data_IF_611533115829
#
_entry.id   IF_611533115829
#
_cell.length_a   1.000
_cell.length_b   1.000
_cell.length_c   1.000
_cell.angle_alpha   90.00
_cell.angle_beta   90.00
_cell.angle_gamma   90.00
#
_symmetry.space_group_name_H-M   'P 1'
#
loop_
_entity.id
_entity.type
_entity.pdbx_description
1 polymer ?
#
# COMPACT_ATOMS: atom_id res chain seq x y z
N UNK A 1 0.78 -0.97 11.88
CA UNK A 1 1.60 -1.20 10.79
C UNK A 1 2.23 0.32 10.63
N UNK A 2 3.51 0.91 10.09
CA UNK A 2 3.66 2.02 9.12
C UNK A 2 3.18 1.93 8.02
N UNK A 3 3.11 3.21 7.59
CA UNK A 3 3.08 3.49 5.63
C UNK A 3 2.07 3.17 5.35
N UNK A 4 0.54 2.78 6.04
CA UNK A 4 -0.86 2.57 5.42
C UNK A 4 -1.02 3.38 4.42
N UNK A 5 -1.09 4.63 4.74
CA UNK A 5 -1.70 6.15 4.15
C UNK A 5 -0.99 5.94 2.69
N UNK A 6 0.28 6.46 2.82
CA UNK A 6 1.25 6.14 1.70
C UNK A 6 1.42 5.22 0.55
N UNK A 7 0.89 3.73 0.75
CA UNK A 7 0.95 2.66 0.50
C UNK A 7 0.00 2.84 0.21
N UNK A 8 -1.13 2.71 0.51
CA UNK A 8 -2.65 3.07 -0.22
C UNK A 8 -2.88 3.96 -1.03
N UNK A 9 -2.15 5.00 -0.75
CA UNK A 9 -2.36 6.23 -1.64
C UNK A 9 -1.66 5.92 -3.32
N UNK A 10 0.42 4.91 -3.11
CA UNK A 10 0.76 5.24 -3.95
C UNK A 10 -0.50 3.70 -4.83
N UNK A 11 -1.32 2.60 -4.40
CA UNK A 11 -1.90 1.58 -5.33
C UNK A 11 -2.61 2.55 -6.19
N UNK A 12 -4.00 3.57 -5.29
CA UNK A 12 -5.20 4.22 -5.55
C UNK A 12 -4.42 4.94 -6.84
N UNK A 13 -3.06 5.56 -7.15
CA UNK A 13 -2.69 6.32 -7.80
C UNK A 13 -1.96 5.63 -9.15
N UNK A 14 -1.58 4.39 -8.71
CA UNK A 14 -1.26 3.33 -9.99
C UNK A 14 -2.27 2.71 -10.47
N UNK A 15 -3.44 2.85 -9.93
CA UNK A 15 -4.87 2.15 -10.37
C UNK A 15 -5.43 2.95 -11.15
N UNK A 16 -5.35 4.36 -11.37
CA UNK A 16 -5.83 5.30 -11.76
C UNK A 16 -5.25 5.34 -13.54
N UNK A 17 -3.76 5.41 -13.29
CA UNK A 17 -3.16 5.40 -14.51
C UNK A 17 -3.05 4.20 -14.86
N UNK A 18 -3.64 3.18 -14.21
CA UNK A 18 -4.06 1.74 -14.76
C UNK A 18 -4.68 1.70 -16.30
N UNK A 19 -5.98 2.51 -14.86
CA UNK A 19 -7.77 2.44 -15.97
C UNK A 19 -7.89 2.98 -16.92
N UNK A 20 -6.40 4.25 -17.20
CA UNK A 20 -6.37 5.47 -18.05
C UNK A 20 -5.72 4.69 -19.72
N UNK A 21 -4.38 3.99 -19.21
CA UNK A 21 -3.56 3.85 -20.08
C UNK A 21 -4.04 2.82 -21.47
N UNK A 22 -4.17 2.67 -22.49
CA UNK A 22 -4.22 1.32 -23.51
C UNK A 22 -2.87 0.26 -23.25
N UNK A 23 -1.86 0.65 -22.33
CA UNK A 23 -1.12 -0.50 -22.27
C UNK A 23 -1.11 -1.24 -21.41
N UNK A 24 -2.33 -1.69 -20.62
CA UNK A 24 -2.47 -2.73 -19.79
C UNK A 24 -3.90 -3.59 -20.34
N UNK A 25 -3.77 -4.55 -19.81
CA UNK A 25 -4.51 -5.58 -20.08
C UNK A 25 -6.05 -5.45 -19.79
N UNK A 26 -7.25 -6.25 -20.37
CA UNK A 26 -8.24 -5.80 -20.49
C UNK A 26 -8.85 -6.52 -19.07
N UNK A 27 -7.99 -8.06 -18.74
CA UNK A 27 -8.40 -8.65 -17.29
C UNK A 27 -7.94 -7.56 -16.32
N UNK A 28 -7.18 -6.68 -15.96
CA UNK A 28 -6.35 -6.37 -14.82
C UNK A 28 -7.23 -5.08 -14.82
N UNK A 29 -7.81 -4.53 -15.62
CA UNK A 29 -8.72 -2.62 -15.80
C UNK A 29 -10.41 -3.46 -15.21
N UNK A 30 -10.17 -4.95 -15.67
CA UNK A 30 -12.05 -5.16 -15.22
C UNK A 30 -11.74 -5.67 -13.24
N UNK A 31 -10.34 -6.21 -13.03
CA UNK A 31 -10.54 -6.69 -12.02
C UNK A 31 -10.30 -5.52 -10.61
N UNK A 32 -9.55 -4.21 -11.38
CA UNK A 32 -9.29 -3.37 -10.69
C UNK A 32 -10.52 -2.82 -10.25
N UNK A 33 -11.43 -2.15 -11.56
CA UNK A 33 -12.52 -1.28 -11.24
C UNK A 33 -13.70 -2.19 -10.45
N UNK A 34 -13.41 -3.36 -10.56
CA UNK A 34 -14.85 -4.21 -9.80
C UNK A 34 -14.28 -4.38 -8.59
N UNK A 35 -13.46 -4.69 -8.20
CA UNK A 35 -12.54 -4.87 -6.60
C UNK A 35 -11.73 -3.73 -6.46
N UNK A 36 -11.96 -2.85 -6.79
CA UNK A 36 -10.61 -2.21 -5.81
C UNK A 36 -10.07 -1.74 -4.62
N UNK A 37 -11.17 -1.96 -3.97
CA UNK A 37 -11.22 -2.35 -1.92
C UNK A 37 -10.08 -3.53 -1.78
N UNK A 38 -10.06 -4.30 -2.69
CA UNK A 38 -9.41 -5.26 -2.80
C UNK A 38 -8.02 -5.35 -3.23
N UNK A 39 -7.60 -4.31 -3.52
CA UNK A 39 -6.26 -4.29 -4.29
C UNK A 39 -5.73 -2.93 -2.93
N UNK A 40 -6.35 -2.28 -2.61
CA UNK A 40 -6.26 -1.59 -1.35
C UNK A 40 -5.57 -2.75 -0.05
N UNK A 41 -6.31 -4.04 -0.05
CA UNK A 41 -6.15 -5.00 1.24
C UNK A 41 -4.61 -5.48 0.44
N UNK A 42 -4.12 -5.22 -0.51
CA UNK A 42 -3.15 -5.45 -1.04
C UNK A 42 -1.63 -4.33 -0.50
N UNK A 43 -2.50 -3.18 -0.22
CA UNK A 43 -1.60 -2.61 0.01
C UNK A 43 -0.91 -2.74 1.95
N UNK A 44 -1.31 -3.85 2.08
CA UNK A 44 -1.17 -4.07 3.78
C UNK A 44 -0.36 -5.06 4.19
N UNK A 45 0.13 -5.78 2.26
CA UNK A 45 0.54 -7.16 2.56
C UNK A 45 2.19 -7.29 2.70
N UNK A 46 2.90 -7.98 3.05
CA UNK A 46 4.29 -8.61 3.10
C UNK A 46 4.35 -9.74 2.31
N UNK A 47 5.54 -9.55 1.77
CA UNK A 47 6.47 -10.61 0.85
C UNK A 47 5.95 -11.49 -0.43
N UNK A 48 5.62 -10.11 -1.16
CA UNK A 48 5.41 -10.47 -2.56
C UNK A 48 6.10 -11.28 -3.33
N UNK A 49 7.66 -11.01 -2.80
CA UNK A 49 8.59 -11.77 -3.92
C UNK A 49 8.03 -12.96 -4.06
N UNK A 50 7.53 -13.87 -2.85
CA UNK A 50 7.12 -14.80 -3.09
C UNK A 50 6.13 -15.79 -3.46
N UNK A 51 4.93 -14.99 -3.90
CA UNK A 51 3.59 -15.46 -3.95
C UNK A 51 3.45 -15.28 -5.17
N UNK A 52 3.43 -13.08 -5.66
CA UNK A 52 2.83 -12.46 -6.92
C UNK A 52 2.99 -13.47 -7.94
N UNK A 53 4.64 -13.96 -8.77
CA UNK A 53 4.44 -14.58 -9.53
C UNK A 53 3.63 -15.86 -10.14
N UNK A 54 4.07 -16.26 -9.18
CA UNK A 54 3.12 -18.18 -8.65
C UNK A 54 1.99 -17.79 -9.03
N UNK A 55 0.94 -16.90 -8.20
CA UNK A 55 -0.17 -16.24 -8.07
C UNK A 55 -1.22 -15.56 -9.72
N UNK A 56 -0.24 -14.79 -10.56
CA UNK A 56 -0.10 -14.37 -11.38
C UNK A 56 -0.56 -15.52 -12.69
N UNK A 57 0.76 -16.56 -12.67
CA UNK A 57 0.65 -17.72 -13.77
C UNK A 57 -0.39 -18.63 -13.43
N UNK A 58 -0.96 -18.97 -12.26
CA UNK A 58 -2.20 -19.54 -11.58
C UNK A 58 -3.69 -18.98 -12.25
N UNK A 59 -3.72 -17.79 -11.84
CA UNK A 59 -4.57 -16.71 -12.52
C UNK A 59 -4.96 -16.58 -14.34
N UNK A 60 -3.64 -16.40 -14.51
CA UNK A 60 -3.53 -16.12 -15.75
C UNK A 60 -4.17 -17.66 -16.80
N UNK A 61 -3.57 -18.24 -16.28
CA UNK A 61 -4.21 -19.97 -16.52
C UNK A 61 -5.15 -20.22 -16.48
N UNK A 62 -6.08 -19.85 -15.24
CA UNK A 62 -7.42 -20.14 -15.22
C UNK A 62 -8.48 -18.69 -15.86
N UNK A 63 -7.88 -17.87 -16.25
CA UNK A 63 -8.71 -16.69 -16.72
C UNK A 63 -9.86 -16.66 -17.44
N UNK A 64 -9.90 -17.08 -18.31
CA UNK A 64 -10.78 -17.08 -19.49
C UNK A 64 -11.87 -18.31 -19.15
N UNK A 65 -11.65 -19.38 -18.41
CA UNK A 65 -12.50 -20.55 -17.57
C UNK A 65 -13.21 -20.46 -16.24
N UNK A 66 -12.55 -19.06 -15.53
CA UNK A 66 -12.80 -18.53 -14.66
C UNK A 66 -14.31 -18.92 -13.87
N UNK A 67 -14.42 -19.65 -13.02
CA UNK A 67 -15.88 -19.66 -11.87
C UNK A 67 -16.01 -18.77 -11.00
N UNK A 68 -17.42 -18.27 -11.24
CA UNK A 68 -17.68 -17.32 -10.06
C UNK A 68 -17.63 -17.81 -8.61
N UNK A 69 -17.26 -18.78 -8.29
CA UNK A 69 -17.26 -19.65 -7.14
C UNK A 69 -15.56 -19.45 -6.87
N UNK A 70 -14.70 -19.20 -8.15
CA UNK A 70 -13.31 -19.46 -7.58
C UNK A 70 -12.86 -18.15 -7.22
N UNK A 71 -13.99 -16.95 -7.79
CA UNK A 71 -13.47 -15.43 -7.46
C UNK A 71 -12.22 -15.15 -8.03
N UNK A 72 -11.70 -15.57 -9.32
CA UNK A 72 -10.11 -15.16 -9.57
C UNK A 72 -10.40 -13.20 -9.55
N UNK A 73 -11.23 -12.74 -9.92
CA UNK A 73 -11.38 -11.29 -10.27
C UNK A 73 -10.54 -10.78 -8.72
N UNK A 74 -11.12 -10.94 -7.75
CA UNK A 74 -11.02 -10.08 -6.30
C UNK A 74 -9.37 -10.59 -6.44
N UNK A 75 -9.22 -11.92 -6.25
CA UNK A 75 -7.91 -12.32 -5.99
C UNK A 75 -6.74 -11.50 -6.98
N UNK A 76 -7.22 -11.64 -8.09
CA UNK A 76 -6.01 -10.80 -9.27
C UNK A 76 -6.33 -9.51 -8.71
N UNK A 77 -7.21 -8.95 -8.54
CA UNK A 77 -7.47 -7.29 -7.30
C UNK A 77 -6.39 -6.83 -6.67
N UNK A 78 -6.45 -8.17 -5.50
CA UNK A 78 -5.32 -8.31 -4.79
C UNK A 78 -4.06 -8.38 -4.61
N UNK A 79 -3.42 -8.99 -5.89
CA UNK A 79 -2.54 -9.56 -5.85
C UNK A 79 -1.84 -7.86 -7.22
N UNK A 80 -2.38 -7.32 -7.51
CA UNK A 80 -1.94 -6.15 -8.53
C UNK A 80 -1.81 -4.80 -7.42
N UNK A 81 -2.72 -5.27 -6.25
CA UNK A 81 -2.47 -3.89 -5.15
C UNK A 81 -1.14 -4.07 -4.33
N UNK A 82 -1.09 -5.53 -4.26
CA UNK A 82 0.15 -6.04 -3.36
C UNK A 82 1.58 -5.86 -4.46
N UNK A 83 1.33 -6.00 -5.96
CA UNK A 83 2.45 -5.44 -6.57
C UNK A 83 2.41 -3.39 -6.78
N UNK A 84 2.09 -3.18 -6.13
CA UNK A 84 2.01 -1.43 -6.39
C UNK A 84 2.51 -1.04 -4.84
N UNK A 85 2.39 -2.08 -3.60
CA UNK A 85 2.58 -1.87 -2.20
C UNK A 85 4.14 -2.11 -2.51
N UNK A 86 4.22 -3.42 -3.09
CA UNK A 86 5.98 -3.77 -2.86
C UNK A 86 6.63 -2.69 -3.96
N UNK A 87 6.30 -1.85 -4.36
CA UNK A 87 6.88 -0.94 -5.67
C UNK A 87 7.23 0.74 -4.52
N UNK A 88 6.34 0.87 -3.27
CA UNK A 88 6.14 1.41 -2.82
C UNK A 88 7.50 0.84 -1.23
N UNK A 89 7.09 -0.31 -1.19
CA UNK A 89 8.06 -1.03 -0.12
C UNK A 89 9.84 -0.73 -0.18
N UNK A 90 9.99 -0.83 -1.55
CA UNK A 90 11.33 -0.81 -1.96
C UNK A 90 11.97 0.59 -1.93
N UNK A 91 10.88 1.36 -2.12
CA UNK A 91 11.45 2.60 -2.37
C UNK A 91 11.47 3.68 -0.86
N UNK A 92 10.54 3.32 -0.16
CA UNK A 92 10.15 4.28 1.10
C UNK A 92 11.26 3.76 2.40
N UNK A 93 11.24 1.79 2.30
CA UNK A 93 12.13 1.55 3.30
C UNK A 93 13.44 2.18 3.26
N UNK A 94 14.26 2.52 2.66
CA UNK A 94 15.60 2.80 2.36
C UNK A 94 15.08 4.40 2.67
N UNK A 95 14.26 4.86 2.39
CA UNK A 95 14.69 6.56 2.99
C UNK A 95 14.08 6.39 4.30
N UNK A 96 13.35 5.16 4.88
CA UNK A 96 13.19 5.47 6.55
C UNK A 96 14.59 5.43 7.16
N UNK A 97 15.31 4.20 6.36
CA UNK A 97 16.31 3.92 7.08
C UNK A 97 17.82 5.01 6.82
N UNK A 98 17.19 5.72 6.48
CA UNK A 98 18.76 6.83 5.84
C UNK A 98 18.38 8.15 6.76
N UNK A 99 16.75 8.72 6.72
CA UNK A 99 16.65 9.46 7.45
C UNK A 99 16.75 9.11 9.42
N UNK A 100 16.32 8.15 9.53
CA UNK A 100 16.65 7.94 11.24
C UNK A 100 17.29 6.35 11.30
N UNK A 101 18.46 6.54 11.21
CA UNK A 101 19.11 4.90 10.92
C UNK A 101 19.42 4.41 12.21
N UNK A 102 19.64 4.84 13.54
CA UNK A 102 19.82 4.84 14.87
C UNK A 102 18.30 4.54 15.70
N UNK A 103 16.31 4.86 14.71
CA UNK A 103 15.63 4.71 15.32
C UNK A 103 15.79 2.71 15.74
N UNK A 104 14.97 2.69 16.97
CA UNK A 104 13.91 1.63 17.32
C UNK A 104 13.10 1.39 17.54
N UNK A 105 12.49 2.39 17.19
CA UNK A 105 11.19 2.70 17.45
C UNK A 105 10.30 1.93 15.91
N UNK A 106 9.06 1.43 15.66
CA UNK A 106 8.32 0.80 14.87
C UNK A 106 7.24 0.87 15.51
N UNK A 107 6.44 1.73 14.31
CA UNK A 107 6.35 2.72 13.30
C UNK A 107 7.82 3.80 13.91
N UNK A 108 8.81 3.98 12.78
CA UNK A 108 9.69 5.04 12.70
C UNK A 108 8.60 6.55 12.65
N UNK A 109 9.12 7.49 13.00
CA UNK A 109 8.52 8.87 13.10
C UNK A 109 8.63 9.36 11.43
N UNK A 110 9.82 9.19 10.94
CA UNK A 110 9.34 9.09 9.11
C UNK A 110 8.26 8.64 8.55
N UNK A 111 8.32 7.41 9.11
CA UNK A 111 7.24 7.27 8.27
C UNK A 111 5.44 7.15 8.68
N UNK A 112 5.64 7.61 9.68
CA UNK A 112 4.15 8.34 10.58
C UNK A 112 3.96 9.35 9.79
N UNK A 113 4.94 10.69 9.34
CA UNK A 113 5.01 11.80 9.19
C UNK A 113 4.99 11.56 7.55
N UNK A 114 5.30 10.78 7.04
CA UNK A 114 4.78 10.78 5.38
C UNK A 114 3.07 10.08 5.23
N UNK A 115 2.88 9.39 5.91
CA UNK A 115 1.48 9.15 6.45
C UNK A 115 0.33 10.48 6.81
N UNK A 116 1.17 11.28 7.55
CA UNK A 116 0.25 12.19 7.96
C UNK A 116 0.35 13.10 6.98
N UNK A 117 1.31 13.54 6.36
CA UNK A 117 1.79 14.29 4.84
C UNK A 117 0.90 13.72 3.62
N UNK A 118 0.31 12.36 3.25
CA UNK A 118 -0.33 11.93 2.18
C UNK A 118 -1.48 12.37 2.67
N UNK A 119 -1.93 11.81 3.84
CA UNK A 119 -3.20 12.04 4.48
C UNK A 119 -4.11 13.71 4.12
N UNK A 120 -3.23 14.77 4.46
CA UNK A 120 -3.15 16.24 4.61
C UNK A 120 -3.57 16.26 2.70
N UNK A 121 -2.20 15.76 1.78
CA UNK A 121 -2.50 15.89 0.42
C UNK A 121 -3.19 15.88 -0.37
N UNK A 122 -3.69 14.48 0.14
CA UNK A 122 -4.57 13.51 -0.85
C UNK A 122 -6.15 13.18 -0.39
N UNK A 123 -6.45 13.50 1.13
CA UNK A 123 -7.50 12.36 1.45
C UNK A 123 -8.21 13.35 2.60
N UNK A 124 -7.73 14.96 2.69
CA UNK A 124 -8.19 15.82 3.74
C UNK A 124 -9.23 16.34 2.62
N UNK A 125 -10.35 16.61 2.85
CA UNK A 125 -11.57 16.90 2.52
C UNK A 125 -11.51 16.41 0.81
N UNK A 126 -11.34 15.00 0.51
CA UNK A 126 -11.24 14.38 -0.34
C UNK A 126 -12.53 13.39 -0.51
N UNK A 127 -13.61 13.55 -1.36
CA UNK A 127 -14.41 12.46 -1.15
C UNK A 127 -14.49 11.42 -2.18
N UNK A 128 -13.40 11.74 -2.72
CA UNK A 128 -13.06 11.04 -4.72
C UNK A 128 -12.08 9.69 -4.05
N UNK A 129 -12.59 9.46 -3.17
CA UNK A 129 -11.11 8.15 -3.23
C UNK A 129 -12.22 7.06 -2.88
N UNK A 130 -11.84 5.72 -3.38
CA UNK A 130 -12.05 4.47 -2.67
C UNK A 130 -12.51 4.45 -1.13
N UNK A 131 -11.62 4.95 -0.52
CA UNK A 131 -11.23 4.96 0.91
C UNK A 131 -11.49 6.42 1.54
N UNK A 132 -12.67 6.52 2.00
CA UNK A 132 -12.06 7.83 2.90
C UNK A 132 -11.56 7.92 3.84
N UNK A 133 -10.52 8.38 3.85
CA UNK A 133 -9.34 8.36 5.11
C UNK A 133 -10.09 10.10 5.67
N UNK A 134 -10.22 10.04 7.06
CA UNK A 134 -11.38 11.01 7.76
C UNK A 134 -10.17 11.22 8.98
N UNK A 135 -10.18 12.71 8.75
CA UNK A 135 -9.50 13.19 10.00
C UNK A 135 -10.08 12.14 11.71
N UNK A 136 -10.91 11.95 11.98
CA UNK A 136 -11.53 11.16 12.83
C UNK A 136 -10.69 9.86 13.00
N UNK A 137 -9.81 9.09 12.14
CA UNK A 137 -9.02 7.95 11.56
C UNK A 137 -7.79 8.04 12.78
N UNK A 138 -7.69 9.48 12.61
CA UNK A 138 -6.25 9.45 13.41
C UNK A 138 -6.30 10.81 14.78
N UNK A 139 -7.44 10.92 15.27
CA UNK A 139 -7.45 12.07 16.15
C UNK A 139 -7.81 10.70 17.79
N UNK A 140 -7.39 11.73 18.96
CA UNK A 140 -8.11 10.97 19.73
C UNK A 140 -9.30 11.38 20.36
N UNK A 141 -10.13 10.56 20.59
CA UNK A 141 -11.70 10.03 21.00
C UNK A 141 -12.35 10.82 20.24
N UNK A 142 -11.59 10.85 18.76
CA UNK A 142 -12.49 11.25 17.43
C UNK A 142 -13.44 12.73 17.56
N UNK A 143 -12.82 13.37 18.22
CA UNK A 143 -13.03 14.67 18.80
C UNK A 143 -13.80 15.75 17.89
N UNK A 144 -13.45 15.32 16.57
CA UNK A 144 -14.10 16.14 15.52
C UNK A 144 -15.41 15.86 15.08
N UNK A 145 -15.78 14.35 15.34
CA UNK A 145 -17.24 13.85 15.17
C UNK A 145 -18.04 14.53 15.94
N UNK A 146 -19.45 15.28 15.70
CA UNK A 146 -20.43 15.63 16.63
C UNK A 146 -20.77 14.61 17.17
N UNK A 147 -20.87 13.13 16.73
CA UNK A 147 -21.22 12.20 17.84
C UNK A 147 -20.54 11.63 18.99
N UNK A 148 -19.05 12.43 19.08
CA UNK A 148 -18.48 11.72 20.29
C UNK A 148 -18.77 12.63 20.93
N UNK A 149 -19.00 13.77 21.37
CA UNK A 149 -20.32 14.23 22.64
C UNK A 149 -21.03 13.55 23.23
N UNK A 150 -21.93 12.67 22.50
CA UNK A 150 -22.70 11.81 22.70
C UNK A 150 -22.29 9.94 23.40
N UNK A 151 -21.08 9.56 23.69
CA UNK A 151 -20.36 8.62 23.25
C UNK A 151 -19.76 8.92 23.89
N UNK A 152 -19.37 7.69 25.10
CA UNK A 152 -18.26 7.35 26.08
C UNK A 152 -17.27 6.49 24.89
N UNK A 153 -16.56 7.66 24.19
CA UNK A 153 -15.45 7.18 23.36
C UNK A 153 -14.97 5.53 23.73
N UNK A 154 -14.15 6.14 24.91
CA UNK A 154 -13.29 5.06 25.67
C UNK A 154 -13.98 3.42 25.96
N UNK A 155 -15.19 3.48 26.58
CA UNK A 155 -16.04 2.67 27.10
C UNK A 155 -16.11 1.98 25.29
N UNK A 156 -16.59 2.76 24.08
CA UNK A 156 -16.43 2.05 23.19
C UNK A 156 -15.82 1.27 22.46
N UNK A 157 -14.50 1.71 22.27
CA UNK A 157 -12.79 1.59 22.19
C UNK A 157 -12.98 -0.30 22.97
N UNK A 158 -13.05 -0.29 24.51
CA UNK A 158 -12.96 -1.31 25.29
C UNK A 158 -13.40 -2.14 24.85
N UNK A 159 -14.97 -2.02 24.25
CA UNK A 159 -15.92 -3.05 23.92
C UNK A 159 -15.29 -3.64 22.65
N UNK A 160 -14.74 -3.00 21.74
CA UNK A 160 -14.99 -3.23 20.53
C UNK A 160 -13.22 -4.14 20.54
N UNK A 161 -12.18 -3.36 20.98
CA UNK A 161 -11.02 -3.72 20.89
C UNK A 161 -11.65 -5.73 21.46
N UNK A 162 -12.26 -5.77 22.68
CA UNK A 162 -12.62 -7.25 23.14
C UNK A 162 -13.03 -8.12 22.46
N UNK A 163 -14.24 -7.31 21.31
CA UNK A 163 -14.93 -7.96 20.22
C UNK A 163 -13.85 -8.58 19.21
N UNK A 164 -12.91 -7.74 18.85
CA UNK A 164 -11.98 -7.54 18.06
C UNK A 164 -11.04 -8.96 18.38
N UNK A 165 -10.55 -8.66 19.27
CA UNK A 165 -9.80 -9.85 19.74
C UNK A 165 -10.18 -11.09 19.78
N UNK A 166 -11.31 -11.28 20.32
CA UNK A 166 -11.98 -12.77 20.53
C UNK A 166 -12.10 -12.73 18.99
N UNK A 167 -12.62 -12.31 18.31
CA UNK A 167 -12.60 -12.62 16.57
C UNK A 167 -11.20 -13.29 16.11
N UNK A 168 -10.09 -12.58 16.24
CA UNK A 168 -8.66 -12.83 15.63
C UNK A 168 -8.16 -14.31 16.49
N UNK A 169 -8.95 -14.34 17.72
CA UNK A 169 -8.17 -15.77 18.48
C UNK A 169 -9.64 -16.87 17.95
N UNK A 170 -10.85 -16.60 17.23
CA UNK A 170 -11.67 -17.17 16.99
C UNK A 170 -11.35 -17.93 15.47
N UNK A 171 -10.78 -17.04 14.93
CA UNK A 171 -10.25 -17.38 13.29
C UNK A 171 -8.99 -17.70 13.05
N UNK A 172 -7.99 -17.75 14.57
CA UNK A 172 -6.79 -18.53 14.39
C UNK A 172 -7.27 -20.41 14.10
N UNK A 173 -6.32 -20.52 12.81
CA UNK A 173 -6.35 -21.87 12.91
C UNK A 173 -4.97 -22.38 12.78
N UNK A 174 -4.38 -22.05 13.90
CA UNK A 174 -2.79 -22.68 14.93
C UNK A 174 -2.77 -23.99 14.74
N UNK A 175 -2.65 -24.55 13.50
CA UNK A 175 -2.04 -26.05 13.40
C UNK A 175 -1.07 -26.11 13.86
N UNK A 176 -1.18 -26.69 15.29
CA UNK A 176 -0.32 -27.22 15.84
C UNK A 176 0.65 -28.33 15.76
N UNK A 177 2.00 -27.87 15.12
CA UNK A 177 2.95 -29.10 14.96
C UNK A 177 3.07 -30.14 16.25
N UNK A 178 1.83 -31.30 15.97
CA UNK A 178 1.98 -32.58 16.99
C UNK A 178 3.39 -32.95 17.12
N UNK A 179 4.45 -33.13 16.22
CA UNK A 179 5.14 -33.88 16.33
C UNK A 179 6.70 -33.07 16.81
N UNK A 180 6.73 -32.04 16.86
CA UNK A 180 7.83 -31.06 17.32
C UNK A 180 7.02 -29.80 18.42
N UNK A 181 6.08 -30.32 19.14
CA UNK A 181 5.37 -29.25 20.18
C UNK A 181 6.42 -28.19 20.96
N UNK A 182 7.13 -28.85 21.58
CA UNK A 182 8.06 -27.64 21.80
C UNK A 182 8.85 -26.25 21.07
N UNK A 183 9.16 -27.25 20.21
CA UNK A 183 9.73 -26.43 18.89
C UNK A 183 9.08 -25.34 18.29
N UNK A 184 7.48 -25.96 18.29
CA UNK A 184 6.31 -25.02 17.58
C UNK A 184 6.21 -23.88 18.51
N UNK A 185 6.20 -24.17 19.83
CA UNK A 185 5.62 -22.93 20.87
C UNK A 185 7.29 -22.17 20.66
N UNK A 186 8.26 -22.37 20.94
CA UNK A 186 9.55 -21.75 21.05
C UNK A 186 9.05 -21.02 19.58
N UNK A 187 8.62 -21.14 18.46
CA UNK A 187 8.33 -20.24 17.22
C UNK A 187 7.32 -19.56 17.05
N UNK A 188 6.34 -19.64 17.75
CA UNK A 188 4.98 -18.81 18.37
C UNK A 188 5.21 -17.77 18.34
N UNK A 189 5.92 -17.41 19.17
CA UNK A 189 6.44 -15.68 19.58
C UNK A 189 6.85 -15.29 18.03
N UNK A 190 7.72 -16.09 17.49
CA UNK A 190 8.22 -15.11 16.06
C UNK A 190 6.68 -15.50 14.65
N UNK A 191 5.72 -16.19 15.40
CA UNK A 191 4.95 -16.04 14.34
C UNK A 191 4.07 -15.25 14.90
N UNK A 192 4.14 -14.53 15.77
CA UNK A 192 3.28 -13.51 16.79
C UNK A 192 3.89 -11.91 15.62
N UNK A 193 3.03 -12.04 14.54
CA UNK A 193 3.40 -10.60 14.11
C UNK A 193 2.84 -9.35 15.15
N UNK A 194 3.36 -8.74 15.82
CA UNK A 194 3.15 -7.77 16.45
C UNK A 194 2.76 -6.32 15.41
N UNK A 195 1.45 -6.37 15.70
CA UNK A 195 1.34 -5.61 15.06
C UNK A 195 0.66 -3.70 16.15
N UNK A 196 1.53 -3.64 16.15
CA UNK A 196 2.06 -2.19 17.34
C UNK A 196 1.78 -0.97 16.03
N UNK A 197 0.57 -0.57 17.13
CA UNK A 197 0.08 1.24 16.16
C UNK A 197 0.09 2.01 17.28
N UNK A 198 1.05 3.22 16.81
CA UNK A 198 0.80 3.82 18.03
C UNK A 198 0.21 4.76 17.31
N UNK A 199 -0.97 4.91 17.79
CA UNK A 199 -2.09 5.86 17.24
C UNK A 199 -2.35 7.40 17.85
N UNK A 200 -1.74 7.48 18.88
CA UNK A 200 -1.15 8.48 19.18
C UNK A 200 -0.39 9.53 18.69
N UNK A 201 0.61 8.72 18.13
CA UNK A 201 2.49 9.29 17.48
C UNK A 201 1.25 9.68 16.31
N UNK A 202 0.16 9.06 15.47
CA UNK A 202 -0.42 9.29 14.45
C UNK A 202 -0.95 11.08 14.52
N UNK A 203 -2.32 10.25 15.94
CA UNK A 203 -2.71 11.91 15.99
C UNK A 203 -1.53 12.95 16.02
N UNK A 204 -0.80 12.73 16.52
CA UNK A 204 0.25 14.33 16.60
C UNK A 204 0.49 14.50 16.09
N UNK A 205 1.54 13.38 14.86
CA UNK A 205 1.55 14.13 13.66
C UNK A 205 0.46 14.44 12.48
N UNK A 206 -0.54 14.44 12.18
CA UNK A 206 -1.84 14.59 11.77
C UNK A 206 -2.38 16.01 12.24
N UNK A 207 -2.48 16.45 13.74
CA UNK A 207 -2.76 17.17 14.39
C UNK A 207 -2.39 18.41 14.40
N UNK A 208 -1.27 18.11 14.90
CA UNK A 208 -0.02 18.90 15.30
C UNK A 208 1.44 18.99 15.02
N UNK A 209 1.55 18.99 13.57
CA UNK A 209 2.81 18.16 13.05
C UNK A 209 4.07 19.37 13.55
N UNK A 210 4.90 18.61 14.08
CA UNK A 210 6.48 19.29 14.77
C UNK A 210 7.31 19.86 13.44
N UNK A 211 7.02 20.92 13.06
CA UNK A 211 7.94 21.56 12.04
C UNK A 211 8.99 21.12 11.43
N UNK A 212 9.98 21.11 12.86
CA UNK A 212 11.37 20.27 12.37
C UNK A 212 11.26 18.79 11.41
N UNK A 213 10.43 17.84 12.18
CA UNK A 213 10.06 16.72 11.65
C UNK A 213 9.50 16.71 10.29
N UNK A 214 8.65 17.93 9.69
CA UNK A 214 8.07 18.03 8.89
C UNK A 214 8.93 17.97 8.02
N UNK A 215 10.04 19.36 7.94
CA UNK A 215 11.15 19.82 7.33
C UNK A 215 12.26 18.52 7.35
N UNK A 216 12.49 17.49 8.09
CA UNK A 216 13.93 16.66 8.55
C UNK A 216 12.87 15.31 7.89
N UNK A 217 11.82 15.18 7.25
CA UNK A 217 11.40 14.17 6.98
C UNK A 217 10.57 13.87 5.68
N UNK A 218 9.83 15.53 5.02
CA UNK A 218 8.99 16.05 3.97
C UNK A 218 10.15 16.58 3.15
N UNK A 219 10.53 17.43 3.47
CA UNK A 219 11.50 18.44 2.32
C UNK A 219 12.94 18.05 2.54
N UNK A 220 13.57 17.95 3.45
CA UNK A 220 15.37 17.13 3.28
C UNK A 220 15.78 15.88 2.61
N UNK A 221 13.97 15.25 3.02
CA UNK A 221 14.44 13.84 2.00
C UNK A 221 13.80 14.19 0.70
N UNK A 222 13.41 14.82 0.16
CA UNK A 222 12.23 15.37 -0.73
C UNK A 222 11.37 13.88 -0.76
N UNK A 223 10.50 13.70 0.27
CA UNK A 223 9.75 12.76 -0.13
C UNK A 223 8.62 13.00 -1.25
N UNK A 224 7.99 14.24 -1.19
CA UNK A 224 6.97 14.53 -2.33
C UNK A 224 7.28 15.97 -3.30
N UNK A 225 7.42 15.88 -4.18
CA UNK A 225 7.97 17.01 -5.50
C UNK A 225 6.46 17.36 -6.22
N UNK A 226 5.40 18.79 -5.99
CA UNK A 226 4.45 18.58 -7.09
C UNK A 226 4.69 18.75 -8.04
N UNK A 227 6.09 19.37 -8.48
CA UNK A 227 6.61 19.24 -9.55
C UNK A 227 6.61 18.11 -10.55
N UNK A 228 6.95 17.05 -10.12
CA UNK A 228 7.07 15.59 -10.74
C UNK A 228 5.54 15.05 -11.67
N UNK A 229 5.99 15.65 -13.42
CA UNK A 229 4.94 15.07 -13.92
C UNK A 229 4.29 13.81 -13.41
N UNK A 230 4.74 12.81 -13.24
CA UNK A 230 3.78 11.41 -12.48
C UNK A 230 2.83 11.99 -11.77
N UNK A 231 3.23 12.80 -10.40
CA UNK A 231 2.46 13.34 -9.13
C UNK A 231 1.37 14.32 -9.79
N UNK A 232 1.72 15.28 -10.62
CA UNK A 232 0.49 16.03 -11.44
C UNK A 232 -0.52 15.48 -12.16
N UNK A 233 -0.11 14.18 -12.69
CA UNK A 233 -1.35 13.37 -13.88
C UNK A 233 -2.14 12.39 -12.89
N UNK A 234 -1.38 11.66 -11.61
CA UNK A 234 -1.90 11.23 -10.65
C UNK A 234 -2.95 12.10 -10.05
N UNK A 235 -2.73 13.01 -9.49
CA UNK A 235 -3.85 14.50 -8.68
C UNK A 235 -4.62 14.56 -10.48
N UNK A 236 -4.43 14.74 -11.03
CA UNK A 236 -5.36 14.92 -12.16
C UNK A 236 -6.58 14.10 -12.15
N UNK A 237 -5.93 12.62 -11.99
CA UNK A 237 -7.18 11.61 -12.14
C UNK A 237 -7.90 11.79 -11.07
N UNK A 238 -6.89 12.02 -9.93
CA UNK A 238 -7.80 12.10 -8.58
C UNK A 238 -8.92 12.56 -8.49
N UNK A 239 -8.69 13.74 -9.23
CA UNK A 239 -9.59 15.29 -10.05
C UNK A 239 -10.80 14.89 -10.83
N UNK A 240 -10.88 13.66 -11.70
CA UNK A 240 -11.47 13.10 -12.58
C UNK A 240 -11.27 13.73 -14.24
N UNK A 241 -9.77 14.13 -14.17
CA UNK A 241 -9.00 14.31 -15.38
C UNK A 241 -9.15 13.56 -16.26
N UNK A 242 -9.26 13.50 -17.59
CA UNK A 242 -8.94 12.62 -18.75
C UNK A 242 -7.95 12.82 -19.89
N UNK A 243 -6.82 12.21 -19.99
CA UNK A 243 -5.67 11.99 -20.81
C UNK A 243 -5.94 11.51 -21.74
N UNK A 244 -5.33 11.85 -23.01
CA UNK A 244 -4.60 11.46 -23.86
C UNK A 244 -3.79 9.98 -23.81
N UNK A 245 -3.24 9.13 -24.76
CA UNK A 245 -2.44 8.18 -24.22
C UNK A 245 -0.82 8.90 -24.84
N UNK A 246 -0.98 9.60 -25.20
CA UNK A 246 0.64 10.28 -25.78
C UNK A 246 0.74 11.40 -24.60
N UNK A 247 -0.52 12.34 -23.89
CA UNK A 247 -0.06 12.41 -22.64
C UNK A 247 0.58 11.99 -21.43
N UNK A 248 0.17 10.74 -21.26
CA UNK A 248 0.29 10.03 -20.62
C UNK A 248 1.38 9.44 -20.13
N UNK A 249 2.30 8.56 -22.04
CA UNK A 249 3.48 8.60 -21.94
C UNK A 249 4.45 9.29 -21.72
N UNK A 250 4.26 10.71 -22.21
CA UNK A 250 5.42 11.74 -22.06
C UNK A 250 5.56 12.25 -20.44
N UNK A 251 4.16 12.04 -19.48
CA UNK A 251 4.45 12.30 -18.16
C UNK A 251 5.08 10.91 -17.55
N UNK A 252 5.01 9.74 -18.05
CA UNK A 252 5.60 8.85 -17.54
C UNK A 252 7.15 8.44 -17.83
N UNK A 253 7.32 8.90 -19.08
CA UNK A 253 8.67 9.49 -19.78
C UNK A 253 9.81 10.05 -18.78
N UNK A 254 9.02 11.21 -18.08
CA UNK A 254 10.22 12.23 -17.27
C UNK A 254 10.59 11.67 -15.99
N UNK A 255 11.92 11.54 -15.79
CA UNK A 255 12.42 10.73 -14.73
C UNK A 255 11.88 11.62 -13.44
N UNK A 256 11.64 10.65 -12.40
CA UNK A 256 11.08 11.25 -11.34
C UNK A 256 11.79 12.10 -10.15
N UNK A 257 11.62 12.83 -9.63
CA UNK A 257 12.46 13.86 -8.89
C UNK A 257 12.40 13.30 -7.20
N UNK A 258 11.10 13.10 -6.77
CA UNK A 258 10.81 12.62 -5.33
C UNK A 258 10.81 11.49 -4.92
N UNK A 259 10.49 10.52 -3.51
CA UNK A 259 11.01 9.47 -3.24
C UNK A 259 8.78 8.43 -4.21
N UNK A 260 7.96 9.68 -3.41
CA UNK A 260 6.81 9.09 -3.46
C UNK A 260 6.43 9.07 -5.53
N UNK A 261 7.39 10.14 -6.19
CA UNK A 261 6.82 9.92 -7.58
C UNK A 261 7.67 8.73 -7.99
N UNK A 262 8.93 8.25 -7.35
CA UNK A 262 9.61 7.18 -7.91
C UNK A 262 8.93 5.85 -7.59
N UNK A 263 8.36 5.77 -6.27
CA UNK A 263 7.42 5.10 -6.28
C UNK A 263 6.07 4.40 -6.82
N UNK A 264 5.57 5.82 -7.63
CA UNK A 264 4.60 5.43 -8.44
C UNK A 264 4.78 4.62 -9.76
N UNK A 265 6.33 5.67 -10.33
CA UNK A 265 6.51 4.98 -11.44
C UNK A 265 7.18 3.67 -11.42
N UNK A 266 7.56 3.21 -11.04
CA UNK A 266 8.10 1.68 -10.41
C UNK A 266 6.83 0.90 -9.73
N UNK A 267 5.41 1.48 -9.56
CA UNK A 267 4.60 0.50 -9.25
C UNK A 267 3.41 0.33 -10.27
N UNK A 268 3.58 0.97 -11.17
CA UNK A 268 2.94 1.17 -12.42
C UNK A 268 3.61 0.65 -13.48
N UNK A 269 4.83 0.49 -13.41
CA UNK A 269 5.64 -0.18 -14.65
C UNK A 269 5.65 -1.66 -13.58
N UNK A 270 5.25 -2.00 -12.52
CA UNK A 270 5.59 -3.48 -12.02
C UNK A 270 4.13 -3.59 -13.03
N UNK A 271 2.80 -2.98 -13.21
CA UNK A 271 1.87 -3.16 -13.41
C UNK A 271 1.69 -3.71 -14.47
N UNK A 272 2.50 -2.46 -15.53
CA UNK A 272 2.60 -3.26 -16.92
C UNK A 272 3.49 -4.28 -17.68
N UNK A 273 4.61 -4.72 -16.99
CA UNK A 273 5.29 -6.16 -16.43
C UNK A 273 4.43 -6.99 -16.30
N UNK A 274 3.81 -6.95 -15.24
CA UNK A 274 2.54 -8.12 -15.11
C UNK A 274 1.61 -8.10 -15.84
N UNK A 275 1.03 -7.14 -16.55
CA UNK A 275 0.38 -7.20 -17.93
C UNK A 275 0.47 -8.17 -18.95
N UNK A 276 1.93 -7.64 -19.41
CA UNK A 276 2.51 -8.16 -20.41
C UNK A 276 2.67 -9.72 -20.55
N UNK A 277 3.03 -10.02 -19.09
CA UNK A 277 3.25 -11.75 -18.43
C UNK A 277 1.50 -12.13 -18.50
N UNK A 278 1.00 -11.50 -18.04
CA UNK A 278 -0.88 -12.06 -17.99
C UNK A 278 -1.07 -12.36 -19.58
N UNK A 279 -0.96 -11.87 -20.48
CA UNK A 279 -1.22 -11.61 -22.06
C UNK A 279 -0.02 -12.58 -22.60
N UNK A 280 0.82 -13.35 -22.36
CA UNK A 280 2.21 -14.19 -22.83
C UNK A 280 2.88 -13.12 -23.69
N UNK A 281 3.31 -11.75 -23.89
CA UNK A 281 4.44 -11.11 -24.01
C UNK A 281 5.72 -11.12 -23.67
N UNK A 282 5.00 -11.39 -22.37
CA UNK A 282 6.88 -11.53 -21.92
C UNK A 282 6.25 -13.36 -21.18
N UNK A 283 7.84 -14.10 -20.68
CA UNK A 283 7.89 -15.02 -20.00
C UNK A 283 8.08 -14.22 -18.45
N UNK A 284 7.92 -15.83 -17.70
CA UNK A 284 8.24 -15.45 -15.96
C UNK A 284 9.43 -15.34 -15.72
N UNK A 285 10.93 -15.55 -16.46
CA UNK A 285 12.22 -14.82 -15.99
C UNK A 285 12.40 -13.42 -16.29
N UNK A 286 12.18 -12.79 -17.54
CA UNK A 286 11.16 -11.48 -17.45
C UNK A 286 10.52 -10.54 -16.84
N UNK A 287 9.50 -11.46 -16.69
CA UNK A 287 8.73 -10.99 -15.50
C UNK A 287 9.55 -10.64 -13.93
N UNK A 288 9.78 -12.17 -13.50
CA UNK A 288 10.90 -11.72 -11.87
C UNK A 288 11.62 -11.15 -12.00
N UNK A 289 12.63 -10.61 -13.23
CA UNK A 289 13.77 -9.16 -13.02
C UNK A 289 12.98 -8.05 -13.09
N UNK A 290 12.06 -7.76 -14.32
CA UNK A 290 11.06 -6.38 -14.24
C UNK A 290 10.57 -6.17 -12.96
N UNK A 291 9.85 -7.02 -12.22
CA UNK A 291 9.11 -7.18 -10.22
C UNK A 291 10.20 -6.72 -9.84
N UNK A 292 11.81 -7.08 -10.14
CA UNK A 292 13.08 -7.20 -9.00
C UNK A 292 13.22 -8.01 -8.34
N UNK A 293 12.12 -9.33 -8.20
CA UNK A 293 12.04 -10.37 -7.94
C UNK A 293 13.72 -11.13 -7.19
N UNK A 294 13.69 -11.02 -5.74
CA UNK A 294 14.86 -11.68 -5.00
C UNK A 294 15.86 -10.64 -5.35
N UNK A 295 15.92 -9.71 -5.88
CA UNK A 295 16.89 -8.32 -6.11
C UNK A 295 16.68 -7.56 -4.53
N UNK A 296 18.07 -7.16 -3.93
CA UNK A 296 17.97 -6.17 -3.15
C UNK A 296 17.39 -4.32 -3.13
N UNK A 297 17.27 -4.08 -2.33
CA UNK A 297 16.98 -2.48 -2.78
C UNK A 297 17.92 -1.65 -2.93
N UNK A 298 18.32 -0.54 -3.13
CA UNK A 298 19.19 0.11 -3.42
C UNK A 298 20.25 0.48 -2.15
N UNK A 299 20.06 0.14 -0.86
CA UNK A 299 20.60 -0.19 0.51
C UNK A 299 21.63 -1.07 0.53
N UNK A 300 20.82 -2.61 -0.27
CA UNK A 300 21.55 -3.85 -0.12
C UNK A 300 20.33 -4.72 0.92
N UNK A 301 19.78 -3.81 1.49
CA UNK A 301 18.95 -5.06 2.01
C UNK A 301 17.79 -5.50 1.55
N UNK A 302 17.32 -6.80 1.84
CA UNK A 302 16.16 -7.21 1.56
C UNK A 302 15.01 -6.35 1.69
N UNK A 303 13.82 -6.27 1.27
CA UNK A 303 12.49 -5.53 1.15
C UNK A 303 11.10 -6.32 2.18
#
# INVERSE_FOLDING_TARGET
MSENVTHTAVVEDCFNMMFATDSICKAFKEAGRAHIQFSQFGSVTRSGDKFTVALLEKYRTNWDERKIEEKLDYKLAFVLGWLCHRAADRQMKVVFREAEPESRQFPTDCSIYHDAFIFHRLYEDNNSTPFPYRKAHFETNMESLQASAALNVHAATDTFRFIWQRMLLEMQTFVTDTHDIDGWFDKLHAKHQEQTIHLDRYAEAVLTPDPDKVKRFISDTNFYNEEDAIIQLAQAFRQGAKFTQDELEAALAVEPTSHYAHALKMGFGYLQSASAYFIGEIDQDTLKDQLDVGKKGRDGQSV
#
